data_IF_678022346554
#
_entry.id   IF_678022346554
#
_cell.length_a   1.000
_cell.length_b   1.000
_cell.length_c   1.000
_cell.angle_alpha   90.00
_cell.angle_beta   90.00
_cell.angle_gamma   90.00
#
_symmetry.space_group_name_H-M   'P 1'
#
loop_
_entity.id
_entity.type
_entity.pdbx_description
1 polymer ?
#
# COMPACT_ATOMS: atom_id res chain seq x y z
N UNK A 1 12.86 -14.05 -5.80
CA UNK A 1 11.48 -14.01 -5.77
C UNK A 1 10.99 -13.01 -6.27
N UNK A 2 9.79 -13.08 -7.39
CA UNK A 2 9.44 -11.90 -7.93
C UNK A 2 8.35 -11.72 -6.99
N UNK A 3 8.18 -9.92 -6.82
CA UNK A 3 7.25 -8.89 -5.87
C UNK A 3 6.41 -8.30 -7.16
N UNK A 4 5.79 -7.70 -6.35
CA UNK A 4 4.47 -6.50 -7.01
C UNK A 4 4.24 -5.49 -5.79
N UNK A 5 4.27 -4.28 -6.11
CA UNK A 5 4.33 -3.56 -5.04
C UNK A 5 3.30 -2.66 -5.37
N UNK A 6 2.27 -1.80 -3.90
CA UNK A 6 1.49 -1.15 -4.40
C UNK A 6 1.74 -0.03 -3.49
N UNK A 7 1.88 1.59 -4.42
CA UNK A 7 2.12 2.63 -3.98
C UNK A 7 1.03 3.14 -3.26
N UNK A 8 1.27 3.50 -1.69
CA UNK A 8 -0.17 4.21 -1.13
C UNK A 8 0.38 5.64 -0.46
N UNK A 9 -0.48 6.32 -0.73
CA UNK A 9 -0.17 7.60 -0.31
C UNK A 9 -0.18 8.13 0.88
N UNK A 10 0.50 8.38 1.49
CA UNK A 10 0.48 9.03 3.00
C UNK A 10 -1.04 9.84 3.72
N UNK A 11 -1.28 10.57 2.70
CA UNK A 11 -2.32 11.42 3.51
C UNK A 11 -3.87 11.11 3.72
N UNK A 12 -4.12 9.96 2.86
CA UNK A 12 -5.91 9.51 2.93
C UNK A 12 -5.64 9.09 4.76
N UNK A 13 -6.86 8.73 5.21
CA UNK A 13 -7.31 8.52 6.29
C UNK A 13 -6.86 6.71 6.41
N UNK A 14 -6.38 6.53 7.26
CA UNK A 14 -5.68 5.31 7.93
C UNK A 14 -6.53 3.70 7.05
N UNK A 15 -7.84 3.93 7.60
CA UNK A 15 -8.53 3.34 7.65
C UNK A 15 -8.49 2.75 5.80
N UNK A 16 -8.51 3.42 5.01
CA UNK A 16 -8.78 3.53 3.33
C UNK A 16 -7.06 2.85 2.70
N UNK A 17 -6.05 3.23 3.49
CA UNK A 17 -4.74 2.34 3.23
C UNK A 17 -4.86 0.97 3.63
N UNK A 18 -5.42 0.94 5.36
CA UNK A 18 -5.67 -0.56 5.67
C UNK A 18 -6.34 -1.47 4.70
N UNK A 19 -8.09 -0.81 4.30
CA UNK A 19 -8.51 -1.44 3.42
C UNK A 19 -8.07 -1.68 1.75
N UNK A 20 -7.35 -1.19 1.27
CA UNK A 20 -6.20 -1.31 0.38
C UNK A 20 -5.04 -2.17 0.33
N UNK A 21 -4.58 -2.21 1.70
CA UNK A 21 -3.35 -3.42 2.03
C UNK A 21 -4.48 -4.99 1.90
N UNK A 22 -5.34 -4.53 2.73
CA UNK A 22 -6.36 -6.09 3.05
C UNK A 22 -6.80 -6.20 1.57
N UNK A 23 -7.07 -5.80 0.73
CA UNK A 23 -7.64 -5.95 -0.77
C UNK A 23 -6.95 -6.53 -1.61
N UNK A 24 -5.61 -6.05 -1.58
CA UNK A 24 -4.07 -6.84 -2.35
C UNK A 24 -3.42 -7.97 -1.93
N UNK A 25 -3.93 -7.82 -0.76
CA UNK A 25 -3.42 -8.78 0.20
C UNK A 25 -1.94 -9.10 0.74
N UNK A 26 -1.40 -7.82 0.68
CA UNK A 26 -0.43 -7.18 0.87
C UNK A 26 0.35 -8.02 2.62
N UNK A 27 1.61 -8.38 2.60
CA UNK A 27 2.15 -9.29 3.77
C UNK A 27 2.96 -7.92 4.37
N UNK A 28 3.62 -7.44 3.59
CA UNK A 28 4.37 -6.03 3.70
C UNK A 28 4.22 -5.33 3.47
N UNK A 29 4.92 -4.00 4.30
CA UNK A 29 4.62 -2.52 3.79
C UNK A 29 5.81 -1.62 4.35
N UNK A 30 6.65 -0.85 3.65
CA UNK A 30 7.19 0.27 4.23
C UNK A 30 7.01 1.26 4.18
N UNK A 31 7.44 2.19 5.09
CA UNK A 31 6.47 3.73 5.21
C UNK A 31 7.82 4.27 5.77
N UNK A 32 7.92 5.86 5.64
CA UNK A 32 8.74 6.77 6.27
C UNK A 32 9.06 6.27 8.07
N UNK A 33 9.90 5.82 9.15
CA UNK A 33 9.34 5.80 10.50
C UNK A 33 8.97 6.61 11.32
N UNK A 34 8.59 7.92 11.38
CA UNK A 34 8.12 8.83 11.88
C UNK A 34 6.61 8.65 11.80
N UNK A 35 6.52 7.97 10.75
CA UNK A 35 4.81 7.70 10.05
C UNK A 35 4.04 6.81 10.84
N UNK A 36 4.95 5.83 11.34
CA UNK A 36 4.45 4.64 12.02
C UNK A 36 3.67 4.70 13.34
N UNK A 37 3.90 5.52 13.87
CA UNK A 37 3.23 6.34 14.92
C UNK A 37 1.64 6.53 14.94
N UNK A 38 1.44 6.92 13.78
CA UNK A 38 0.16 7.37 13.35
C UNK A 38 -0.78 7.03 12.62
N UNK A 39 0.10 5.71 11.85
CA UNK A 39 -1.01 5.22 10.81
C UNK A 39 -1.70 4.54 11.16
N UNK A 40 -1.98 3.20 12.78
CA UNK A 40 -1.78 1.93 12.29
C UNK A 40 -2.39 1.33 13.60
N UNK A 41 -1.91 2.15 14.72
CA UNK A 41 -2.16 1.38 16.44
C UNK A 41 -3.58 0.75 16.22
N UNK A 42 -4.54 1.11 15.76
CA UNK A 42 -5.61 0.50 16.20
C UNK A 42 -6.81 -0.27 15.04
N UNK A 43 -5.65 -0.12 13.85
CA UNK A 43 -6.34 -0.43 12.57
C UNK A 43 -6.31 -2.60 12.42
N UNK A 44 -4.77 -2.61 12.47
CA UNK A 44 -4.11 -3.34 12.29
C UNK A 44 -3.08 -4.33 13.47
N UNK A 45 -2.67 -5.44 13.14
CA UNK A 45 -1.46 -5.84 13.71
C UNK A 45 -0.40 -6.11 12.86
N UNK A 46 0.92 -5.31 13.78
CA UNK A 46 2.09 -5.29 12.92
C UNK A 46 3.20 -5.78 13.92
N UNK A 47 4.23 -6.44 13.10
CA UNK A 47 5.61 -6.50 13.49
C UNK A 47 6.56 -5.55 12.53
N UNK A 48 7.50 -5.18 13.72
CA UNK A 48 8.59 -4.66 12.82
C UNK A 48 9.62 -5.09 12.68
N UNK A 49 10.00 -5.38 11.32
CA UNK A 49 11.18 -6.52 10.14
C UNK A 49 12.48 -5.98 10.57
N UNK A 50 12.18 -4.84 10.21
CA UNK A 50 13.89 -4.22 9.71
C UNK A 50 13.36 -2.39 10.09
N UNK A 51 14.56 -2.01 10.70
CA UNK A 51 14.97 -0.61 10.64
C UNK A 51 16.08 0.31 9.56
N UNK A 52 15.79 1.12 8.68
CA UNK A 52 16.95 1.72 7.83
C UNK A 52 17.10 3.33 8.24
N UNK A 53 17.48 3.39 9.02
CA UNK A 53 17.93 4.64 10.36
C UNK A 53 18.61 5.46 9.16
N UNK A 54 19.33 5.46 7.77
CA UNK A 54 19.86 6.16 7.14
C UNK A 54 18.69 6.49 6.06
N UNK A 55 17.71 6.06 5.91
CA UNK A 55 16.77 6.48 4.54
C UNK A 55 15.17 7.18 5.50
N UNK A 56 15.60 6.83 6.88
CA UNK A 56 14.50 6.80 7.81
C UNK A 56 13.37 5.93 7.36
N UNK A 57 13.38 4.77 7.06
CA UNK A 57 12.71 3.80 6.54
C UNK A 57 12.25 2.62 7.14
N UNK A 58 11.25 2.20 7.67
CA UNK A 58 10.95 0.72 8.58
C UNK A 58 10.13 0.06 7.61
N UNK A 59 10.45 -1.02 7.44
CA UNK A 59 9.52 -2.29 6.91
C UNK A 59 8.93 -2.92 8.14
N UNK A 60 7.53 -3.32 7.64
CA UNK A 60 6.76 -3.84 8.69
C UNK A 60 6.26 -5.21 7.90
N UNK A 61 5.56 -6.18 8.72
CA UNK A 61 5.19 -7.40 8.71
C UNK A 61 3.49 -6.91 9.41
N UNK A 62 2.43 -7.36 8.09
CA UNK A 62 1.40 -7.54 8.40
C UNK A 62 0.59 -8.63 9.20
N UNK A 63 0.25 -8.45 10.36
CA UNK A 63 -0.25 -9.49 11.24
C UNK A 63 -1.91 -10.15 10.43
N UNK A 64 -2.13 -10.52 9.46
CA UNK A 64 -3.57 -10.71 9.43
C UNK A 64 -4.52 -11.84 10.50
N UNK A 65 -4.65 -11.38 11.34
CA UNK A 65 -5.38 -12.47 12.28
C UNK A 65 -6.67 -13.09 11.26
N UNK A 66 -6.89 -14.45 11.11
CA UNK A 66 -8.07 -14.57 10.67
C UNK A 66 -9.06 -14.39 11.86
N UNK A 67 -9.71 -13.81 10.67
CA UNK A 67 -11.39 -13.23 12.04
C UNK A 67 -11.94 -14.44 12.11
N UNK A 68 -11.68 -14.98 13.45
CA UNK A 68 -13.12 -16.55 13.60
C UNK A 68 -14.45 -16.01 13.60
N UNK A 69 -15.27 -16.89 12.84
CA UNK A 69 -16.11 -16.91 11.92
C UNK A 69 -16.90 -16.91 13.61
N UNK A 70 -17.19 -16.02 14.56
CA UNK A 70 -17.94 -15.92 15.23
C UNK A 70 -19.27 -15.78 15.09
N UNK A 71 -20.29 -16.54 14.72
CA UNK A 71 -21.50 -15.90 15.30
C UNK A 71 -22.13 -16.03 16.33
N UNK A 72 -22.52 -14.46 16.06
CA UNK A 72 -23.23 -13.87 17.58
C UNK A 72 -24.40 -13.20 16.70
N UNK A 73 -25.95 -13.78 17.27
CA UNK A 73 -26.83 -13.96 16.42
C UNK A 73 -27.05 -12.63 17.73
N UNK A 74 -27.62 -11.09 17.64
CA UNK A 74 -28.12 -9.83 18.56
C UNK A 74 -27.55 -8.58 17.50
N UNK A 75 -28.78 -8.16 17.66
CA UNK A 75 -28.93 -6.45 16.73
C UNK A 75 -28.21 -5.39 17.84
N UNK A 76 -27.05 -4.96 17.68
CA UNK A 76 -27.29 -3.45 17.63
C UNK A 76 -26.56 -2.45 16.39
N UNK A 77 -27.35 -1.49 16.15
CA UNK A 77 -26.85 -0.37 15.49
C UNK A 77 -25.81 -0.29 15.38
N UNK A 78 -25.31 -0.26 13.64
CA UNK A 78 -24.50 0.17 13.09
C UNK A 78 -24.95 1.60 12.36
N UNK A 79 -24.45 2.02 13.17
CA UNK A 79 -24.78 3.92 12.38
C UNK A 79 -24.18 3.76 11.07
N UNK A 80 -25.42 4.50 10.02
CA UNK A 80 -24.67 4.23 8.75
C UNK A 80 -23.24 4.69 8.39
N UNK A 81 -22.35 3.96 7.55
CA UNK A 81 -21.35 4.10 6.83
C UNK A 81 -21.70 4.30 5.77
N UNK A 82 -21.81 5.99 4.77
CA UNK A 82 -22.38 5.76 3.90
C UNK A 82 -21.57 4.73 2.67
N UNK A 83 -22.25 4.12 2.22
CA UNK A 83 -21.89 3.55 0.80
C UNK A 83 -20.33 2.89 0.65
N UNK A 84 -19.96 1.81 1.23
CA UNK A 84 -18.84 1.42 1.39
C UNK A 84 -18.70 1.06 -0.28
N UNK A 85 -19.47 0.64 -0.82
CA UNK A 85 -19.79 -0.43 -2.45
C UNK A 85 -19.14 1.51 -3.25
N UNK A 86 -19.37 2.46 -3.08
CA UNK A 86 -18.98 3.68 -4.16
C UNK A 86 -17.55 4.15 -3.74
N UNK A 87 -16.68 3.90 -2.53
CA UNK A 87 -15.56 4.47 -2.44
C UNK A 87 -14.47 3.58 -2.37
N UNK A 88 -14.79 2.08 -2.85
CA UNK A 88 -13.66 0.89 -2.96
C UNK A 88 -12.78 1.13 -4.07
N UNK A 89 -11.65 1.85 -3.65
CA UNK A 89 -10.67 2.01 -4.85
C UNK A 89 -10.32 0.49 -5.34
N UNK A 90 -10.16 0.89 -6.85
CA UNK A 90 -9.64 -0.17 -8.30
C UNK A 90 -8.45 -0.37 -7.83
N UNK A 91 -8.01 -1.27 -7.50
CA UNK A 91 -6.32 -1.66 -8.04
C UNK A 91 -6.47 -2.57 -9.34
N UNK A 92 -5.52 -1.58 -9.82
CA UNK A 92 -4.80 -2.17 -11.13
C UNK A 92 -3.91 -3.16 -11.36
N UNK A 93 -3.95 -4.02 -11.34
CA UNK A 93 -2.67 -5.28 -11.53
C UNK A 93 -2.06 -4.94 -13.27
N UNK A 94 -0.63 -4.61 -13.36
CA UNK A 94 0.18 -4.57 -14.17
C UNK A 94 1.11 -5.38 -14.20
N UNK A 95 0.97 -6.31 -15.31
CA UNK A 95 1.70 -7.81 -15.90
C UNK A 95 3.46 -7.04 -15.81
N UNK A 96 4.47 -7.33 -14.86
CA UNK A 96 5.76 -7.29 -15.30
C UNK A 96 6.27 -7.18 -17.26
N UNK A 97 5.54 -7.56 -17.66
CA UNK A 97 5.91 -8.32 -19.19
C UNK A 97 5.38 -6.67 -19.86
N UNK A 98 4.22 -6.25 -18.89
CA UNK A 98 3.83 -4.79 -19.56
C UNK A 98 4.78 -3.29 -19.52
N UNK A 99 5.93 -3.75 -18.45
CA UNK A 99 6.74 -2.62 -18.23
C UNK A 99 7.72 -3.16 -19.61
N UNK A 100 8.20 -2.53 -20.57
CA UNK A 100 9.39 -2.57 -21.20
C UNK A 100 10.47 -1.06 -21.12
N UNK A 101 11.24 -1.28 -20.13
CA UNK A 101 12.23 0.32 -19.87
C UNK A 101 12.73 0.40 -20.94
N UNK A 102 13.17 -0.38 -21.92
CA UNK A 102 14.11 -0.12 -23.11
C UNK A 102 12.90 0.44 -24.44
N UNK A 103 11.83 0.35 -24.07
CA UNK A 103 10.97 1.24 -25.29
C UNK A 103 11.38 2.77 -25.35
N UNK A 104 11.32 3.39 -24.21
CA UNK A 104 11.28 4.45 -23.85
C UNK A 104 13.23 5.08 -24.56
N UNK A 105 13.85 4.11 -24.08
CA UNK A 105 15.47 3.78 -24.37
C UNK A 105 15.38 4.28 -26.01
N UNK A 106 14.81 3.49 -26.48
CA UNK A 106 15.24 3.37 -27.93
C UNK A 106 14.14 4.61 -28.84
N UNK A 107 12.79 5.15 -28.06
CA UNK A 107 11.88 6.03 -29.07
C UNK A 107 13.24 7.37 -28.87
N UNK A 108 13.38 7.66 -27.29
CA UNK A 108 13.55 9.03 -27.07
C UNK A 108 14.96 9.30 -26.87
N UNK A 109 15.99 8.31 -27.40
CA UNK A 109 17.45 8.12 -27.56
C UNK A 109 18.03 8.42 -26.01
N UNK A 110 17.36 7.79 -25.14
CA UNK A 110 17.87 8.07 -23.83
C UNK A 110 19.45 7.37 -23.29
N UNK A 111 20.61 8.30 -22.94
CA UNK A 111 21.57 7.99 -22.34
C UNK A 111 22.02 8.11 -20.86
N UNK A 112 23.05 7.62 -20.67
CA UNK A 112 23.34 7.88 -19.12
C UNK A 112 23.51 9.50 -18.73
N UNK A 113 23.44 10.28 -19.59
CA UNK A 113 23.60 11.42 -19.16
C UNK A 113 22.38 12.31 -19.06
N UNK A 114 21.55 11.46 -19.20
CA UNK A 114 20.07 12.29 -19.27
C UNK A 114 19.83 12.39 -17.94
N UNK A 115 19.28 13.97 -17.69
CA UNK A 115 18.46 13.85 -16.18
C UNK A 115 16.88 13.37 -16.75
N UNK A 116 16.47 11.96 -15.60
CA UNK A 116 15.37 12.23 -15.10
C UNK A 116 14.05 12.64 -14.04
N UNK A 117 13.04 13.34 -14.43
CA UNK A 117 12.45 13.88 -13.36
C UNK A 117 11.12 12.51 -12.82
N UNK A 118 11.33 12.47 -11.74
CA UNK A 118 10.06 11.35 -10.98
C UNK A 118 9.28 12.98 -10.43
N UNK A 119 8.48 13.26 -11.36
CA UNK A 119 7.41 14.46 -11.70
C UNK A 119 5.87 14.06 -10.66
N UNK A 120 5.53 12.87 -10.96
CA UNK A 120 4.74 12.28 -10.76
C UNK A 120 4.21 11.68 -9.22
N UNK A 121 3.44 11.74 -8.54
CA UNK A 121 3.56 10.53 -7.04
C UNK A 121 3.46 9.27 -7.77
N UNK A 122 4.27 8.93 -7.26
CA UNK A 122 4.02 6.71 -6.97
C UNK A 122 2.96 6.17 -7.75
N UNK A 123 1.50 6.71 -6.87
CA UNK A 123 -0.21 6.36 -6.98
C UNK A 123 -0.34 6.90 -8.09
N UNK A 124 0.19 7.25 -9.52
CA UNK A 124 -0.10 8.07 -10.59
C UNK A 124 0.07 6.81 -11.97
#
# INVERSE_FOLDING_TARGET
VPAAYVPLHPDPPALLSAHVMERCGLKYFVLQSDLLQTAFSNLMSVEVCAVWSAHNLTLILIQHSPIAAHVQDGVMAQKGVPNADLFTPAAVRVPARAFCPYLFRSLFHMTQDDGVFLASPLTF
#
